data_IF_862354949673
#
_entry.id   IF_862354949673
#
_cell.length_a   1.000
_cell.length_b   1.000
_cell.length_c   1.000
_cell.angle_alpha   90.00
_cell.angle_beta   90.00
_cell.angle_gamma   90.00
#
_symmetry.space_group_name_H-M   'P 1'
#
loop_
_entity.id
_entity.type
_entity.pdbx_description
1 polymer ?
#
# COMPACT_ATOMS: atom_id res chain seq x y z
N UNK A 1 2.57 13.31 -47.97
CA UNK A 1 1.96 12.70 -47.12
C UNK A 1 2.99 12.22 -45.72
N UNK A 2 4.19 11.28 -46.22
CA UNK A 2 5.23 11.86 -45.26
C UNK A 2 6.54 12.24 -45.36
N UNK A 3 6.18 13.56 -45.92
CA UNK A 3 7.25 14.58 -45.34
C UNK A 3 6.54 15.70 -44.32
N UNK A 4 5.26 15.52 -44.31
CA UNK A 4 4.40 16.42 -43.25
C UNK A 4 5.27 15.35 -41.69
N UNK A 5 5.08 14.34 -41.89
CA UNK A 5 5.38 13.45 -40.71
C UNK A 5 6.57 13.81 -40.05
N UNK A 6 7.56 14.09 -40.66
CA UNK A 6 8.98 14.83 -39.85
C UNK A 6 8.95 16.52 -39.86
N UNK A 7 7.27 17.28 -39.97
CA UNK A 7 7.52 18.87 -39.93
C UNK A 7 6.55 19.27 -38.84
N UNK A 8 6.97 20.57 -38.13
CA UNK A 8 5.67 20.47 -37.35
C UNK A 8 4.41 21.14 -37.59
N UNK A 9 4.10 19.96 -37.80
CA UNK A 9 2.07 20.97 -38.03
C UNK A 9 1.36 21.40 -37.02
N UNK A 10 0.58 22.48 -37.87
CA UNK A 10 -0.42 23.02 -37.10
C UNK A 10 -1.81 23.15 -37.62
N UNK A 11 -3.04 22.62 -36.79
CA UNK A 11 -4.49 23.03 -36.91
C UNK A 11 -5.63 23.48 -36.44
N UNK A 12 -4.41 24.87 -36.39
CA UNK A 12 -5.10 26.19 -35.80
C UNK A 12 -6.56 25.86 -36.01
N UNK A 13 -7.92 26.08 -35.26
CA UNK A 13 -9.26 26.63 -35.60
C UNK A 13 -10.15 25.16 -36.09
N UNK A 14 -9.12 23.90 -35.78
CA UNK A 14 -9.92 22.57 -36.07
C UNK A 14 -10.29 21.99 -34.70
N UNK A 15 -11.77 22.10 -34.33
CA UNK A 15 -11.85 20.95 -33.07
C UNK A 15 -12.01 19.42 -33.38
N UNK A 16 -11.59 18.74 -32.64
CA UNK A 16 -11.68 17.23 -32.68
C UNK A 16 -12.33 15.97 -31.42
N UNK A 17 -13.74 16.25 -31.64
CA UNK A 17 -14.40 15.44 -30.43
C UNK A 17 -14.14 13.56 -30.27
N UNK A 18 -14.01 13.76 -29.22
CA UNK A 18 -13.58 12.81 -28.82
C UNK A 18 -14.73 11.84 -27.71
N UNK A 19 -15.62 10.96 -27.80
CA UNK A 19 -16.84 10.13 -27.15
C UNK A 19 -16.93 9.34 -26.22
N UNK A 20 -15.67 9.16 -26.31
CA UNK A 20 -15.02 7.76 -25.29
C UNK A 20 -13.80 7.76 -25.09
N UNK A 21 -13.16 9.26 -24.36
CA UNK A 21 -11.98 9.26 -24.28
C UNK A 21 -10.88 8.50 -23.87
N UNK A 22 -11.50 7.92 -22.51
CA UNK A 22 -10.44 6.81 -22.10
C UNK A 22 -10.05 8.12 -21.19
N UNK A 23 -8.14 7.48 -21.53
CA UNK A 23 -7.22 7.98 -21.01
C UNK A 23 -6.27 9.23 -21.52
N UNK A 24 -7.25 9.81 -22.22
CA UNK A 24 -7.10 11.06 -23.64
C UNK A 24 -6.06 11.15 -24.13
N UNK A 25 -5.69 9.90 -24.69
CA UNK A 25 -4.64 10.22 -26.17
C UNK A 25 -5.02 10.87 -27.09
N UNK A 26 -6.07 11.11 -27.90
CA UNK A 26 -7.06 11.47 -28.88
C UNK A 26 -6.84 13.43 -28.49
N UNK A 27 -7.22 13.39 -27.17
CA UNK A 27 -7.24 15.15 -26.66
C UNK A 27 -5.62 15.61 -26.79
N UNK A 28 -4.60 14.94 -26.01
CA UNK A 28 -3.62 14.86 -26.28
C UNK A 28 -2.73 15.35 -27.43
N UNK A 29 -3.22 14.45 -28.04
CA UNK A 29 -2.32 14.52 -29.19
C UNK A 29 -3.22 15.44 -30.29
N UNK A 30 -4.29 15.95 -30.63
CA UNK A 30 -5.16 17.00 -31.19
C UNK A 30 -4.45 18.09 -30.47
N UNK A 31 -4.16 18.46 -29.13
CA UNK A 31 -3.87 19.81 -28.51
C UNK A 31 -1.95 19.86 -28.68
N UNK A 32 -1.37 18.80 -28.81
CA UNK A 32 -0.11 19.11 -29.58
C UNK A 32 0.36 19.86 -30.75
N UNK A 33 -0.92 19.13 -31.87
CA UNK A 33 -1.23 19.57 -32.96
C UNK A 33 -1.69 21.21 -33.13
N UNK A 34 -2.53 21.97 -31.93
CA UNK A 34 -2.65 23.26 -31.88
C UNK A 34 -4.36 23.17 -32.46
N UNK A 35 -4.78 22.03 -32.44
CA UNK A 35 -6.05 21.95 -32.41
C UNK A 35 -6.87 22.26 -31.06
N UNK A 36 -8.23 22.37 -31.21
CA UNK A 36 -8.95 22.30 -29.98
C UNK A 36 -9.36 21.06 -29.68
N UNK A 37 -9.40 20.24 -28.50
CA UNK A 37 -9.97 19.05 -28.23
C UNK A 37 -11.32 18.91 -27.49
N UNK A 38 -12.44 18.59 -27.70
CA UNK A 38 -13.35 18.17 -26.51
C UNK A 38 -13.84 16.35 -26.04
N UNK A 39 -13.51 16.28 -25.03
CA UNK A 39 -13.52 14.95 -24.43
C UNK A 39 -14.71 14.70 -23.52
N UNK A 40 -15.27 13.11 -23.90
CA UNK A 40 -16.36 12.77 -23.07
C UNK A 40 -15.92 11.25 -22.35
N UNK A 41 -16.21 10.98 -21.60
CA UNK A 41 -16.22 9.47 -21.07
C UNK A 41 -17.53 9.24 -19.77
N UNK A 42 -17.96 8.10 -19.42
CA UNK A 42 -18.61 8.06 -19.04
C UNK A 42 -18.42 7.64 -17.63
N UNK A 43 -16.77 7.05 -17.24
CA UNK A 43 -15.91 7.29 -16.10
C UNK A 43 -15.50 8.47 -15.77
N UNK A 44 -15.75 8.56 -14.37
CA UNK A 44 -15.34 9.76 -13.89
C UNK A 44 -13.64 10.26 -13.30
N UNK A 45 -13.20 8.74 -13.04
CA UNK A 45 -11.86 8.48 -13.14
C UNK A 45 -11.03 8.82 -14.42
N UNK A 46 -11.23 8.12 -15.56
CA UNK A 46 -10.92 8.67 -17.21
C UNK A 46 -11.16 9.81 -16.78
N UNK A 47 -12.11 10.69 -16.67
CA UNK A 47 -12.27 12.44 -16.81
C UNK A 47 -11.32 13.00 -16.03
N UNK A 48 -11.52 12.31 -14.42
CA UNK A 48 -10.34 13.58 -13.83
C UNK A 48 -8.64 13.37 -14.35
N UNK A 49 -8.36 12.12 -14.44
CA UNK A 49 -6.65 11.64 -14.83
C UNK A 49 -6.58 13.30 -16.33
N UNK A 50 -7.54 12.35 -17.13
CA UNK A 50 -7.66 13.49 -18.42
C UNK A 50 -7.17 14.89 -18.15
N UNK A 51 -8.62 15.55 -17.47
CA UNK A 51 -8.30 16.70 -16.76
C UNK A 51 -7.11 16.92 -16.04
N UNK A 52 -6.72 16.82 -15.39
CA UNK A 52 -5.76 17.00 -14.37
C UNK A 52 -4.12 16.32 -15.23
N UNK A 53 -4.24 15.88 -16.48
CA UNK A 53 -2.95 15.69 -17.20
C UNK A 53 -2.69 16.93 -18.17
N UNK A 54 -3.80 17.48 -18.65
CA UNK A 54 -4.19 18.30 -19.64
C UNK A 54 -3.78 19.92 -19.22
N UNK A 55 -4.54 20.08 -17.49
CA UNK A 55 -4.10 21.49 -17.06
C UNK A 55 -3.08 21.29 -15.55
N UNK A 56 -2.05 20.63 -16.08
CA UNK A 56 -1.07 20.67 -14.72
C UNK A 56 -0.53 22.46 -14.92
N UNK A 57 -0.07 22.26 -13.34
CA UNK A 57 -0.20 23.76 -12.87
C UNK A 57 1.39 23.86 -12.74
N UNK A 58 2.49 24.64 -12.78
CA UNK A 58 3.84 25.12 -12.94
C UNK A 58 4.34 24.00 -11.43
N UNK A 59 5.60 23.52 -11.40
CA UNK A 59 6.29 23.35 -10.48
C UNK A 59 5.99 23.90 -9.23
N UNK A 60 6.57 25.03 -9.24
CA UNK A 60 6.55 25.94 -8.28
C UNK A 60 5.37 26.18 -7.36
N UNK A 61 4.05 26.00 -7.64
CA UNK A 61 2.73 26.36 -7.30
C UNK A 61 2.32 24.58 -6.70
N UNK A 62 2.75 23.63 -7.44
CA UNK A 62 2.93 22.16 -6.96
C UNK A 62 3.34 21.94 -5.85
N UNK A 63 5.15 22.50 -5.72
CA UNK A 63 5.86 22.18 -4.39
C UNK A 63 4.92 22.88 -3.53
N UNK A 64 4.99 24.02 -3.27
CA UNK A 64 4.25 24.76 -2.26
C UNK A 64 3.28 24.45 -1.99
N UNK A 65 2.57 23.76 -2.58
CA UNK A 65 1.18 22.93 -2.44
C UNK A 65 1.60 21.72 -1.48
N UNK A 66 2.51 21.31 -2.02
CA UNK A 66 3.01 20.08 -1.00
C UNK A 66 3.78 20.08 0.02
N UNK A 67 4.56 21.21 0.68
CA UNK A 67 5.21 21.98 1.59
C UNK A 67 4.38 22.64 2.47
N UNK A 68 2.84 22.78 1.76
CA UNK A 68 1.56 23.06 2.42
C UNK A 68 1.13 22.10 3.45
N UNK A 69 0.63 20.83 2.66
CA UNK A 69 0.46 19.87 2.97
C UNK A 69 1.42 18.97 4.04
N UNK A 70 2.50 18.88 3.91
CA UNK A 70 3.53 18.39 4.76
C UNK A 70 3.73 18.82 5.91
N UNK A 71 3.63 20.56 6.08
CA UNK A 71 3.92 21.30 7.10
C UNK A 71 2.20 21.14 8.07
N UNK A 72 0.98 20.81 7.41
CA UNK A 72 -0.45 19.99 7.95
C UNK A 72 -0.50 19.12 8.81
N UNK A 73 0.15 17.86 8.01
CA UNK A 73 -0.23 16.80 8.20
C UNK A 73 0.95 15.31 8.38
N UNK A 74 2.52 15.74 7.85
CA UNK A 74 3.06 15.12 7.98
C UNK A 74 3.41 14.55 9.40
N UNK A 75 3.48 15.37 10.35
CA UNK A 75 3.95 15.53 11.88
C UNK A 75 2.94 14.52 12.34
N UNK A 76 1.52 14.67 12.00
CA UNK A 76 0.16 13.85 12.53
C UNK A 76 0.20 12.70 11.93
N UNK A 77 0.57 12.67 10.93
CA UNK A 77 0.77 10.85 10.51
C UNK A 77 1.67 10.41 10.89
N UNK A 78 2.78 10.95 10.35
CA UNK A 78 4.66 10.29 11.08
C UNK A 78 4.03 9.89 12.47
N UNK A 79 3.68 10.29 13.37
CA UNK A 79 3.67 9.92 15.01
C UNK A 79 2.87 8.58 14.62
N UNK A 80 2.19 7.69 13.78
CA UNK A 80 1.54 6.67 14.14
C UNK A 80 2.96 5.48 13.83
N UNK A 81 3.64 5.88 12.94
CA UNK A 81 4.75 5.20 12.03
C UNK A 81 6.25 5.35 13.10
N UNK A 82 6.39 5.25 14.37
CA UNK A 82 7.57 5.34 15.13
C UNK A 82 7.55 4.15 15.83
N UNK A 83 9.04 3.57 15.91
CA UNK A 83 9.47 2.66 17.06
C UNK A 83 10.06 3.27 18.11
N UNK A 84 10.17 3.02 19.23
CA UNK A 84 10.51 2.88 20.71
C UNK A 84 12.15 2.41 20.85
N UNK A 85 13.46 2.78 20.62
CA UNK A 85 14.65 2.15 20.65
C UNK A 85 14.86 1.76 22.40
N UNK A 86 16.05 1.19 22.27
CA UNK A 86 16.33 1.08 23.78
C UNK A 86 16.53 2.03 24.85
N UNK A 87 17.43 3.01 24.25
CA UNK A 87 18.08 4.06 24.96
C UNK A 87 16.47 5.25 24.79
N UNK A 88 15.21 5.04 24.59
CA UNK A 88 14.08 5.66 25.19
C UNK A 88 13.81 6.55 23.71
N UNK A 89 14.87 6.63 22.73
CA UNK A 89 14.69 7.64 21.57
C UNK A 89 13.91 6.71 20.41
N UNK A 90 13.21 7.89 19.44
CA UNK A 90 12.68 7.15 18.55
C UNK A 90 13.08 6.86 17.00
N UNK A 91 12.87 6.24 16.66
CA UNK A 91 12.98 5.74 14.93
C UNK A 91 11.86 5.03 14.10
N UNK A 92 12.16 5.82 12.86
CA UNK A 92 10.75 5.62 12.09
C UNK A 92 10.59 4.01 11.75
N UNK A 93 9.25 3.94 11.73
CA UNK A 93 8.98 2.65 11.19
C UNK A 93 8.87 2.63 9.31
N UNK A 94 9.41 1.56 8.88
CA UNK A 94 9.28 1.95 6.95
C UNK A 94 8.15 0.93 7.24
N UNK A 95 7.56 -0.18 7.26
CA UNK A 95 6.83 -1.38 7.26
C UNK A 95 6.52 -1.90 8.63
N UNK A 96 5.37 -2.13 8.96
CA UNK A 96 4.08 -3.11 9.95
C UNK A 96 4.36 -4.39 8.90
N UNK A 97 4.53 -5.73 9.75
CA UNK A 97 4.12 -6.90 8.79
C UNK A 97 2.74 -7.54 9.65
N UNK A 98 1.96 -7.78 9.22
CA UNK A 98 0.86 -8.24 9.51
C UNK A 98 0.74 -9.62 9.28
N UNK A 99 -0.35 -10.66 10.14
CA UNK A 99 -0.52 -12.14 9.60
C UNK A 99 -2.08 -12.09 9.84
N UNK A 100 -2.76 -12.72 8.63
CA UNK A 100 -3.88 -13.03 9.05
C UNK A 100 -4.38 -14.16 10.46
N UNK A 101 -5.42 -13.67 10.42
CA UNK A 101 -5.74 -14.69 12.30
C UNK A 101 -7.02 -15.59 11.63
N UNK A 102 -7.26 -16.82 11.67
CA UNK A 102 -8.39 -17.27 11.87
C UNK A 102 -8.97 -18.33 13.11
N UNK A 103 -10.16 -18.47 14.01
CA UNK A 103 -10.31 -19.21 14.78
C UNK A 103 -10.13 -20.62 14.35
N UNK A 104 -9.73 -21.91 15.00
CA UNK A 104 -9.70 -22.97 14.69
C UNK A 104 -11.06 -23.76 14.88
N UNK A 105 -11.95 -24.04 14.04
CA UNK A 105 -13.38 -24.41 14.12
C UNK A 105 -13.48 -25.59 15.32
N UNK A 106 -12.44 -26.06 15.40
CA UNK A 106 -12.26 -27.17 16.95
C UNK A 106 -11.77 -27.00 18.44
N UNK A 107 -11.13 -25.34 18.74
CA UNK A 107 -10.87 -24.99 19.86
C UNK A 107 -11.13 -23.49 19.83
N UNK A 108 -11.12 -23.00 18.63
CA UNK A 108 -11.35 -21.21 19.07
C UNK A 108 -10.05 -20.72 18.97
N UNK A 109 -9.07 -21.77 19.28
CA UNK A 109 -7.72 -20.68 19.49
C UNK A 109 -7.22 -20.36 17.80
N UNK A 110 -6.84 -18.51 17.50
CA UNK A 110 -5.89 -17.63 16.93
C UNK A 110 -5.26 -18.62 16.03
N UNK A 111 -5.45 -18.64 14.64
CA UNK A 111 -4.24 -19.84 13.81
C UNK A 111 -3.66 -18.31 13.25
N UNK A 112 -2.45 -17.74 13.26
CA UNK A 112 -1.65 -17.51 12.50
C UNK A 112 -1.22 -18.20 10.74
N UNK A 113 -2.13 -17.61 9.80
CA UNK A 113 -2.03 -18.07 8.73
C UNK A 113 -0.84 -17.67 7.97
N UNK A 114 0.39 -18.23 8.67
CA UNK A 114 1.95 -18.14 8.25
C UNK A 114 1.80 -19.56 6.72
N UNK A 115 2.32 -18.99 5.51
CA UNK A 115 2.72 -20.43 4.78
C UNK A 115 4.10 -21.33 5.27
N UNK A 116 5.10 -20.17 5.40
CA UNK A 116 6.73 -20.34 6.21
C UNK A 116 6.80 -19.35 6.88
N UNK A 117 7.54 -19.52 8.00
CA UNK A 117 8.20 -18.42 9.02
C UNK A 117 9.40 -18.04 8.83
N UNK A 118 9.72 -17.93 7.44
CA UNK A 118 10.91 -16.94 6.76
C UNK A 118 9.96 -16.31 6.06
N UNK A 119 10.01 -14.87 6.53
CA UNK A 119 9.04 -13.84 6.08
C UNK A 119 9.69 -12.52 5.58
N UNK A 120 11.21 -12.07 5.50
CA UNK A 120 11.67 -11.50 4.71
C UNK A 120 13.15 -11.84 4.02
N UNK A 121 13.17 -11.38 2.93
CA UNK A 121 14.39 -11.86 1.86
C UNK A 121 14.78 -10.63 1.08
N UNK A 122 16.16 -10.56 0.72
CA UNK A 122 16.27 -10.06 -0.68
C UNK A 122 15.57 -10.43 -1.92
N UNK A 123 15.46 -9.74 -2.57
CA UNK A 123 15.04 -10.15 -4.15
C UNK A 123 16.08 -10.92 -5.06
N UNK A 124 17.20 -10.95 -4.90
CA UNK A 124 18.19 -11.44 -5.18
C UNK A 124 19.33 -12.35 -4.08
N UNK A 125 18.26 -13.29 -3.78
CA UNK A 125 18.67 -13.67 -2.71
C UNK A 125 19.86 -14.87 -2.32
N UNK A 126 20.75 -15.02 -3.70
CA UNK A 126 21.92 -15.91 -4.18
C UNK A 126 23.08 -14.58 -3.71
N UNK A 127 22.64 -13.33 -3.89
CA UNK A 127 23.91 -11.86 -3.93
C UNK A 127 23.58 -11.44 -2.20
N UNK A 128 22.76 -11.64 -1.80
CA UNK A 128 22.33 -11.28 -0.47
C UNK A 128 21.74 -12.46 0.41
N UNK A 129 22.27 -13.11 1.01
CA UNK A 129 21.60 -14.95 1.31
C UNK A 129 21.03 -14.50 2.47
N UNK A 130 21.02 -13.19 3.76
CA UNK A 130 20.49 -13.15 4.70
C UNK A 130 18.52 -12.92 4.17
N UNK A 131 18.06 -13.84 5.12
CA UNK A 131 16.79 -13.58 5.42
C UNK A 131 15.98 -13.59 6.52
N UNK A 132 14.98 -13.29 7.29
CA UNK A 132 14.20 -13.04 8.29
C UNK A 132 13.19 -14.13 8.95
N UNK A 133 13.72 -14.79 9.54
CA UNK A 133 12.49 -15.77 10.48
C UNK A 133 12.06 -15.17 11.75
N UNK A 134 10.82 -15.48 11.64
CA UNK A 134 10.00 -15.65 13.00
C UNK A 134 9.58 -16.67 13.61
N UNK A 135 10.01 -16.84 15.09
CA UNK A 135 9.79 -17.85 15.99
C UNK A 135 8.00 -18.31 16.24
N UNK A 136 7.49 -19.03 15.73
CA UNK A 136 6.25 -19.85 16.21
C UNK A 136 5.35 -19.53 17.60
N UNK A 137 6.85 -19.73 18.30
CA UNK A 137 6.40 -19.91 20.16
C UNK A 137 6.39 -18.25 20.46
N UNK A 138 7.58 -17.72 20.44
CA UNK A 138 7.86 -16.56 21.48
C UNK A 138 7.94 -15.14 20.58
N UNK A 139 7.93 -15.44 19.13
CA UNK A 139 7.33 -14.17 18.08
C UNK A 139 8.86 -13.34 18.28
N UNK A 140 9.82 -14.13 17.71
CA UNK A 140 11.42 -13.58 18.37
C UNK A 140 11.81 -13.25 16.67
N UNK A 141 12.80 -12.72 16.47
CA UNK A 141 12.91 -12.19 15.19
C UNK A 141 14.55 -12.73 15.07
N UNK A 142 14.81 -13.64 14.15
CA UNK A 142 16.56 -14.07 14.05
C UNK A 142 16.88 -13.80 12.53
N UNK A 143 18.22 -13.28 12.09
CA UNK A 143 18.63 -13.00 10.86
C UNK A 143 19.45 -14.47 10.59
N UNK A 144 18.71 -15.20 9.61
CA UNK A 144 19.35 -16.88 9.23
C UNK A 144 20.07 -16.92 7.86
N UNK A 145 20.29 -17.91 7.20
CA UNK A 145 21.43 -17.99 5.69
C UNK A 145 20.26 -18.20 5.40
N UNK A 146 19.60 -18.25 4.19
CA UNK A 146 18.16 -18.82 3.35
C UNK A 146 18.03 -19.93 2.82
N UNK A 147 19.23 -20.54 3.14
CA UNK A 147 18.94 -22.08 3.55
C UNK A 147 18.65 -22.96 4.57
N UNK A 148 18.29 -21.72 5.66
CA UNK A 148 17.52 -22.59 6.72
C UNK A 148 16.50 -23.38 6.61
N UNK A 149 16.30 -24.56 6.91
CA UNK A 149 15.00 -25.41 7.45
C UNK A 149 14.72 -25.65 8.60
N UNK A 150 15.93 -26.26 9.49
CA UNK A 150 15.47 -25.99 10.70
C UNK A 150 15.52 -25.52 11.85
N UNK A 151 15.23 -24.59 12.70
CA UNK A 151 15.54 -23.67 13.27
C UNK A 151 15.19 -24.26 14.82
N UNK A 152 16.11 -23.72 15.96
CA UNK A 152 16.00 -23.48 17.41
C UNK A 152 16.06 -22.23 17.53
N UNK A 153 14.90 -21.83 18.11
CA UNK A 153 14.72 -20.42 18.64
C UNK A 153 16.06 -19.76 20.00
N UNK A 154 16.98 -19.13 19.55
CA UNK A 154 17.88 -18.68 20.88
C UNK A 154 17.24 -17.97 22.07
N UNK A 155 15.90 -17.12 21.70
CA UNK A 155 15.02 -16.78 23.09
C UNK A 155 14.43 -17.82 23.91
N UNK A 156 13.88 -19.10 23.29
CA UNK A 156 12.89 -19.61 23.67
C UNK A 156 13.14 -20.91 23.27
N UNK A 157 14.34 -21.68 22.70
CA UNK A 157 14.72 -23.06 22.46
C UNK A 157 13.60 -23.62 21.99
N UNK A 158 12.37 -23.26 21.58
CA UNK A 158 11.85 -23.88 20.25
C UNK A 158 12.35 -24.21 19.18
N UNK A 159 12.29 -25.38 19.01
CA UNK A 159 12.66 -26.05 17.62
C UNK A 159 11.39 -25.80 16.53
N UNK A 160 11.35 -25.36 15.64
CA UNK A 160 10.51 -25.38 14.35
C UNK A 160 11.66 -25.78 12.53
N UNK A 161 10.54 -26.03 11.91
CA UNK A 161 10.67 -25.91 10.07
C UNK A 161 10.46 -24.41 9.76
N UNK A 162 11.56 -23.41 9.77
CA UNK A 162 11.28 -22.28 9.09
C UNK A 162 10.46 -22.32 7.94
N UNK A 163 10.69 -23.33 6.98
CA UNK A 163 10.12 -23.52 5.71
C UNK A 163 8.65 -23.78 5.83
N UNK A 164 7.68 -24.29 7.04
CA UNK A 164 6.51 -25.14 7.23
C UNK A 164 5.70 -24.14 7.84
N UNK A 165 4.94 -23.16 7.90
CA UNK A 165 3.54 -23.27 8.41
C UNK A 165 2.22 -23.76 9.18
N UNK A 166 1.44 -23.09 9.49
CA UNK A 166 0.46 -23.77 9.38
C UNK A 166 -0.79 -23.68 8.58
N UNK A 167 -0.24 -23.31 7.02
CA UNK A 167 -0.69 -23.37 6.08
C UNK A 167 -0.48 -24.20 4.64
N UNK A 168 -1.51 -24.48 4.07
CA UNK A 168 -0.98 -25.69 2.93
C UNK A 168 -2.37 -25.15 1.81
N UNK A 169 -1.55 -24.25 0.90
CA UNK A 169 -2.64 -24.05 -0.11
C UNK A 169 -4.19 -23.58 0.39
N UNK A 170 -5.55 -24.33 0.10
CA UNK A 170 -6.73 -23.55 1.06
C UNK A 170 -6.97 -23.91 2.36
N UNK A 171 -6.26 -24.84 2.68
CA UNK A 171 -6.26 -25.39 4.32
C UNK A 171 -5.10 -24.86 5.33
N UNK A 172 -5.71 -25.04 6.34
CA UNK A 172 -4.58 -24.89 7.96
C UNK A 172 -4.43 -25.61 8.58
N UNK A 173 -3.62 -26.07 9.75
CA UNK A 173 -3.63 -27.01 10.24
C UNK A 173 -3.34 -26.31 12.37
N UNK A 174 -4.39 -26.17 12.72
CA UNK A 174 -4.28 -25.69 14.97
C UNK A 174 -2.67 -26.63 14.72
N UNK A 175 -1.84 -25.49 15.58
CA UNK A 175 -1.15 -25.98 16.44
C UNK A 175 -1.53 -26.77 17.15
N UNK A 176 -2.69 -26.05 18.05
CA UNK A 176 -2.74 -26.81 19.45
C UNK A 176 -4.03 -27.92 19.43
N UNK A 177 -4.74 -28.36 18.63
CA UNK A 177 -5.43 -29.38 18.45
C UNK A 177 -5.20 -30.30 17.39
N UNK A 178 -4.81 -30.03 16.46
CA UNK A 178 -4.18 -30.81 15.30
C UNK A 178 -4.90 -30.24 13.56
N UNK A 179 -6.21 -29.59 14.47
CA UNK A 179 -6.94 -30.28 13.60
C UNK A 179 -6.93 -29.60 12.29
N UNK A 180 -7.15 -29.86 11.18
CA UNK A 180 -7.11 -29.67 9.57
C UNK A 180 -8.47 -28.35 9.19
N UNK A 181 -8.39 -27.73 8.52
CA UNK A 181 -10.09 -26.90 8.28
C UNK A 181 -9.41 -25.85 7.02
N UNK A 182 -10.45 -25.86 6.37
CA UNK A 182 -10.83 -25.00 4.92
C UNK A 182 -10.36 -23.62 5.41
N UNK A 183 -9.70 -22.51 5.06
CA UNK A 183 -9.43 -21.36 5.14
C UNK A 183 -10.99 -19.99 5.20
N UNK A 184 -11.03 -20.59 3.71
CA UNK A 184 -12.30 -19.53 3.22
C UNK A 184 -13.56 -20.17 4.08
N UNK A 185 -13.34 -21.25 4.22
CA UNK A 185 -15.25 -21.81 4.86
C UNK A 185 -15.51 -21.17 6.53
N UNK A 186 -14.26 -21.25 7.10
CA UNK A 186 -13.83 -21.09 8.37
C UNK A 186 -14.01 -19.55 8.43
N UNK A 187 -13.69 -18.59 7.36
CA UNK A 187 -13.73 -17.23 7.33
C UNK A 187 -15.38 -16.91 6.93
N UNK A 188 -15.94 -17.84 6.22
CA UNK A 188 -17.02 -17.13 5.99
C UNK A 188 -18.10 -17.82 7.42
N UNK A 189 -18.11 -18.92 7.74
CA UNK A 189 -18.33 -18.97 8.91
C UNK A 189 -18.74 -18.22 10.13
N UNK A 190 -17.80 -16.91 10.30
CA UNK A 190 -17.31 -15.67 11.35
C UNK A 190 -18.44 -14.65 10.90
N UNK A 191 -19.04 -14.83 9.76
CA UNK A 191 -19.47 -13.76 9.08
C UNK A 191 -18.95 -12.17 9.00
N UNK A 192 -17.82 -12.26 9.41
CA UNK A 192 -16.98 -11.13 8.95
C UNK A 192 -15.02 -11.25 8.84
N UNK A 193 -14.70 -10.18 8.08
CA UNK A 193 -13.21 -10.40 7.45
C UNK A 193 -12.70 -10.22 8.71
N UNK A 194 -11.44 -11.77 8.07
CA UNK A 194 -11.04 -12.02 9.13
C UNK A 194 -9.90 -10.89 9.79
N UNK A 195 -9.39 -11.50 10.73
CA UNK A 195 -9.03 -10.48 11.74
C UNK A 195 -6.86 -10.93 11.50
N UNK A 196 -6.41 -9.60 11.68
CA UNK A 196 -4.44 -9.62 11.89
C UNK A 196 -4.14 -9.12 12.67
N UNK A 197 -2.87 -9.92 13.11
CA UNK A 197 -2.15 -9.60 13.76
C UNK A 197 -0.50 -8.65 13.56
N UNK A 198 -0.07 -8.04 13.92
CA UNK A 198 1.46 -7.37 13.87
C UNK A 198 2.66 -8.40 14.16
N UNK A 199 3.41 -8.96 13.28
CA UNK A 199 3.81 -9.66 14.02
C UNK A 199 5.85 -9.16 13.98
N UNK A 200 5.84 -8.47 12.85
CA UNK A 200 7.41 -7.69 12.68
C UNK A 200 6.82 -6.42 12.42
N UNK A 201 8.33 -5.57 12.55
CA UNK A 201 8.19 -4.55 11.83
C UNK A 201 10.01 -4.08 11.11
N UNK A 202 9.64 -3.29 10.03
CA UNK A 202 10.79 -3.16 9.36
C UNK A 202 11.07 -1.58 9.30
N UNK A 203 11.88 -1.12 10.69
CA UNK A 203 12.68 0.05 10.97
C UNK A 203 13.62 0.89 10.20
N UNK A 204 13.94 2.44 10.30
CA UNK A 204 14.89 3.16 9.52
C UNK A 204 16.13 3.63 11.11
N UNK A 205 16.62 3.34 11.31
CA UNK A 205 17.61 4.11 12.58
C UNK A 205 18.44 5.10 12.06
N UNK A 206 18.32 5.84 13.13
CA UNK A 206 19.12 7.35 12.91
C UNK A 206 20.14 7.37 11.79
N UNK A 207 21.07 6.07 12.25
CA UNK A 207 22.49 5.97 11.53
C UNK A 207 21.78 5.67 9.83
N UNK A 208 20.94 5.19 9.34
CA UNK A 208 20.21 4.76 8.34
C UNK A 208 20.00 3.95 7.37
N UNK A 209 20.50 2.94 8.84
CA UNK A 209 20.01 1.23 8.50
C UNK A 209 18.61 0.37 8.70
N UNK A 210 18.54 -0.09 8.06
CA UNK A 210 17.19 -0.70 7.74
C UNK A 210 17.02 -1.90 8.60
N UNK A 211 16.02 -2.22 9.67
CA UNK A 211 16.71 -3.27 11.05
C UNK A 211 15.00 -4.38 10.83
N UNK A 212 15.11 -5.49 11.14
CA UNK A 212 13.76 -5.66 11.17
C UNK A 212 13.55 -6.44 12.81
N UNK A 213 12.55 -5.64 13.28
CA UNK A 213 12.49 -6.05 14.97
C UNK A 213 11.14 -6.19 15.05
N UNK A 214 11.05 -7.28 16.38
CA UNK A 214 9.88 -7.75 16.55
C UNK A 214 9.22 -6.67 16.84
N UNK A 215 7.36 -6.52 17.36
CA UNK A 215 6.29 -5.97 17.79
C UNK A 215 6.51 -5.94 19.31
N UNK A 216 6.32 -4.52 19.68
CA UNK A 216 6.17 -4.24 20.95
C UNK A 216 5.10 -3.74 21.87
N UNK A 217 4.88 -3.84 22.79
CA UNK A 217 3.99 -3.28 23.43
C UNK A 217 3.62 -1.93 23.11
N UNK A 218 4.58 -1.19 22.93
CA UNK A 218 4.66 0.47 22.29
C UNK A 218 3.82 0.53 20.83
N UNK A 219 4.36 -0.37 20.09
CA UNK A 219 3.88 -0.62 18.73
C UNK A 219 2.28 -0.79 18.85
N UNK A 220 1.60 -1.64 19.59
CA UNK A 220 0.43 -2.21 19.61
C UNK A 220 -0.21 -1.14 20.24
N UNK A 221 0.41 -0.21 21.19
CA UNK A 221 -0.73 0.88 21.57
C UNK A 221 -0.47 1.81 20.78
N UNK A 222 0.20 2.29 20.49
CA UNK A 222 0.44 2.90 18.79
C UNK A 222 -0.89 2.79 18.30
N UNK A 223 -1.00 1.36 17.89
CA UNK A 223 -2.21 1.35 16.86
C UNK A 223 -3.46 1.26 17.58
N UNK A 224 -3.56 0.56 18.52
CA UNK A 224 -4.66 1.25 19.50
C UNK A 224 -5.19 2.65 19.82
N UNK A 225 -4.26 3.29 19.60
CA UNK A 225 -4.30 4.79 19.92
C UNK A 225 -5.08 5.49 18.54
N UNK A 226 -4.26 4.78 17.87
CA UNK A 226 -4.77 5.08 16.03
C UNK A 226 -6.46 4.62 15.88
N UNK A 227 -6.64 3.46 16.51
CA UNK A 227 -8.00 2.60 17.02
C UNK A 227 -8.99 3.46 16.96
N UNK A 228 -8.67 4.23 18.41
CA UNK A 228 -9.44 5.19 19.39
C UNK A 228 -9.78 6.52 18.48
N UNK A 229 -8.56 6.97 18.20
CA UNK A 229 -8.52 8.12 17.39
C UNK A 229 -9.22 8.28 16.00
N UNK A 230 -9.53 7.32 15.17
CA UNK A 230 -10.33 6.85 14.46
C UNK A 230 -11.98 6.63 14.61
N UNK A 231 -12.13 6.25 15.99
CA UNK A 231 -13.18 5.97 15.99
C UNK A 231 -14.04 7.48 16.29
N UNK A 232 -13.15 8.20 17.33
CA UNK A 232 -13.69 9.60 17.92
C UNK A 232 -13.56 10.93 16.52
N UNK A 233 -12.98 10.40 15.51
CA UNK A 233 -13.26 11.56 14.00
C UNK A 233 -14.54 10.88 13.23
N UNK A 234 -14.57 12.89 13.04
CA UNK A 234 -15.72 13.26 12.27
C UNK A 234 -15.09 12.48 10.38
N UNK A 235 -14.18 11.76 10.28
CA UNK A 235 -13.75 11.81 9.11
C UNK A 235 -14.82 11.08 8.35
N UNK A 236 -14.74 11.39 7.06
CA UNK A 236 -15.80 10.64 6.19
C UNK A 236 -15.34 9.55 5.43
N UNK A 237 -15.41 8.07 5.58
CA UNK A 237 -14.42 6.79 5.26
C UNK A 237 -15.49 6.25 4.34
N UNK A 238 -15.41 6.32 3.05
CA UNK A 238 -16.62 5.75 1.87
C UNK A 238 -16.58 4.03 2.86
N UNK A 239 -17.73 3.67 2.42
CA UNK A 239 -18.50 1.94 3.07
C UNK A 239 -19.15 1.37 2.16
N UNK A 240 -19.19 1.88 0.66
CA UNK A 240 -19.44 1.42 -0.19
C UNK A 240 -19.93 -0.03 -0.65
N UNK A 241 -20.47 -0.82 -0.85
CA UNK A 241 -20.91 -2.19 -0.70
C UNK A 241 -20.49 -2.77 -1.78
N UNK A 242 -19.29 -4.38 -1.94
CA UNK A 242 -18.63 -4.74 -2.90
C UNK A 242 -19.90 -5.69 -3.46
N UNK A 243 -19.75 -5.05 -5.16
CA UNK A 243 -20.62 -6.10 -5.83
C UNK A 243 -20.19 -7.55 -6.46
N UNK A 244 -20.79 -8.66 -6.22
CA UNK A 244 -20.50 -10.07 -6.80
C UNK A 244 -19.64 -9.85 -8.01
N UNK A 245 -18.84 -10.71 -8.53
CA UNK A 245 -18.42 -9.99 -9.33
C UNK A 245 -16.81 -11.14 -9.98
N UNK A 246 -16.34 -11.22 -10.62
CA UNK A 246 -15.18 -12.69 -11.19
C UNK A 246 -14.47 -11.76 -10.07
N UNK A 247 -13.52 -10.87 -9.76
CA UNK A 247 -12.59 -10.90 -9.37
C UNK A 247 -13.03 -10.18 -7.82
N UNK A 248 -14.10 -9.71 -7.68
CA UNK A 248 -14.47 -9.32 -6.43
C UNK A 248 -15.42 -10.65 -5.67
N UNK A 249 -15.43 -11.40 -6.10
CA UNK A 249 -16.11 -12.64 -5.36
C UNK A 249 -14.61 -13.16 -4.49
N UNK A 250 -13.48 -13.26 -5.17
CA UNK A 250 -12.56 -13.46 -4.10
C UNK A 250 -12.24 -13.04 -2.90
N UNK A 251 -12.87 -12.02 -2.85
CA UNK A 251 -12.66 -10.58 -1.44
C UNK A 251 -14.07 -11.08 -0.65
N UNK A 252 -15.08 -11.65 -0.95
CA UNK A 252 -16.39 -11.96 -0.69
C UNK A 252 -16.73 -13.48 0.13
N UNK A 253 -15.56 -14.09 -0.58
CA UNK A 253 -15.12 -16.06 0.15
C UNK A 253 -14.14 -15.46 1.12
N UNK A 254 -13.75 -14.15 1.49
CA UNK A 254 -13.09 -14.09 2.73
C UNK A 254 -13.74 -13.26 3.59
N UNK A 255 -15.26 -12.81 3.26
CA UNK A 255 -16.16 -12.15 4.39
C UNK A 255 -15.77 -10.33 3.86
N UNK A 256 -15.22 -9.58 2.94
CA UNK A 256 -15.10 -8.48 2.62
C UNK A 256 -16.38 -7.77 2.08
N UNK A 257 -17.14 -7.13 2.76
CA UNK A 257 -18.21 -6.58 1.61
C UNK A 257 -18.40 -5.19 1.43
N UNK A 258 -17.36 -4.83 1.99
CA UNK A 258 -17.13 -3.18 1.80
C UNK A 258 -15.54 -2.21 1.91
N UNK A 259 -15.40 -1.52 0.52
CA UNK A 259 -14.33 -1.40 0.68
C UNK A 259 -13.15 -0.55 1.12
N UNK A 260 -13.60 -0.22 2.30
CA UNK A 260 -13.13 0.10 3.61
C UNK A 260 -12.43 -1.12 4.69
N UNK A 261 -12.98 -1.97 4.08
CA UNK A 261 -12.60 -2.95 5.03
C UNK A 261 -10.82 -4.11 4.70
N UNK A 262 -10.56 -3.44 3.46
CA UNK A 262 -9.25 -3.55 2.28
C UNK A 262 -7.78 -2.99 3.67
N UNK A 263 -8.73 -1.77 4.43
CA UNK A 263 -7.56 -1.64 5.39
C UNK A 263 -7.83 -1.06 6.80
N UNK A 264 -6.68 -1.47 7.04
CA UNK A 264 -6.76 -1.37 8.75
C UNK A 264 -6.82 0.00 9.42
N UNK A 265 -7.57 0.41 10.79
CA UNK A 265 -7.84 1.46 11.18
C UNK A 265 -6.45 2.67 11.25
N UNK A 266 -5.32 2.28 11.71
CA UNK A 266 -4.15 3.34 11.32
C UNK A 266 -4.02 3.87 9.79
N UNK A 267 -4.36 2.85 8.83
CA UNK A 267 -4.32 3.27 7.11
C UNK A 267 -5.55 4.15 7.16
N UNK A 268 -6.95 3.84 7.34
CA UNK A 268 -7.99 4.72 7.11
C UNK A 268 -7.88 5.90 7.99
N UNK A 269 -7.27 6.28 9.03
CA UNK A 269 -7.16 7.47 9.95
C UNK A 269 -5.89 8.20 9.09
N UNK A 270 -4.83 7.83 8.43
CA UNK A 270 -3.87 8.60 8.03
C UNK A 270 -4.09 9.35 6.61
N UNK A 271 -5.07 8.42 6.12
CA UNK A 271 -5.95 8.60 4.49
C UNK A 271 -6.39 9.30 4.66
N UNK A 272 -7.66 9.74 5.86
CA UNK A 272 -8.42 10.45 5.69
C UNK A 272 -7.99 11.73 6.06
N UNK A 273 -7.11 11.92 7.20
CA UNK A 273 -6.22 12.86 7.59
C UNK A 273 -5.37 14.12 6.17
N UNK A 274 -4.94 12.87 5.48
CA UNK A 274 -4.03 13.40 3.62
C UNK A 274 -5.38 13.79 3.16
N UNK A 275 -6.56 13.08 2.91
CA UNK A 275 -7.42 13.13 2.02
C UNK A 275 -8.42 14.72 2.60
N UNK A 276 -8.99 15.02 3.10
CA UNK A 276 -9.10 16.15 4.47
C UNK A 276 -8.42 17.48 3.87
N UNK A 277 -6.99 17.64 4.25
CA UNK A 277 -6.03 18.19 3.69
C UNK A 277 -6.33 18.73 2.17
N UNK A 278 -6.52 17.58 1.45
CA UNK A 278 -6.03 17.75 0.20
C UNK A 278 -7.64 18.29 -0.72
N UNK A 279 -8.64 17.88 0.15
CA UNK A 279 -9.80 18.79 0.34
C UNK A 279 -9.86 20.44 -0.20
N UNK A 280 -9.30 20.77 1.06
CA UNK A 280 -9.09 22.20 1.31
C UNK A 280 -8.06 22.93 0.54
N UNK A 281 -7.42 22.60 -0.08
CA UNK A 281 -6.96 22.60 -1.37
C UNK A 281 -7.69 24.02 -2.51
N UNK A 282 -7.70 25.10 -2.05
CA UNK A 282 -8.55 25.99 -3.09
C UNK A 282 -8.34 25.93 -4.75
N UNK A 283 -7.22 25.56 -5.03
CA UNK A 283 -6.70 25.72 -6.34
C UNK A 283 -7.31 24.61 -6.96
N UNK A 284 -8.21 24.35 -7.92
CA UNK A 284 -9.04 22.85 -8.56
C UNK A 284 -7.87 22.28 -9.42
N UNK A 285 -7.11 22.65 -10.04
CA UNK A 285 -6.16 21.91 -10.78
C UNK A 285 -4.94 21.45 -10.16
N UNK A 286 -4.54 22.01 -8.64
CA UNK A 286 -3.68 21.60 -7.76
C UNK A 286 -4.22 20.57 -7.10
N UNK A 287 -5.42 20.27 -6.23
CA UNK A 287 -6.30 19.76 -5.89
C UNK A 287 -6.80 18.25 -6.44
N UNK A 288 -7.23 18.83 -8.13
CA UNK A 288 -7.31 17.51 -8.73
C UNK A 288 -5.87 16.65 -9.06
N UNK A 289 -4.90 17.58 -9.27
CA UNK A 289 -3.08 16.93 -9.15
C UNK A 289 -3.00 15.69 -7.99
N UNK A 290 -3.27 16.77 -6.75
CA UNK A 290 -2.68 16.09 -5.38
C UNK A 290 -3.94 14.77 -5.16
N UNK A 291 -5.38 14.69 -5.64
CA UNK A 291 -6.54 13.94 -5.66
C UNK A 291 -5.92 12.02 -6.43
N UNK A 292 -5.44 13.04 -7.78
CA UNK A 292 -4.72 11.86 -8.44
C UNK A 292 -3.43 10.87 -8.14
N UNK A 293 -2.81 11.93 -7.18
CA UNK A 293 -1.80 10.85 -6.43
C UNK A 293 -2.13 10.63 -5.03
N UNK A 294 -3.14 11.21 -4.55
CA UNK A 294 -4.00 10.20 -3.51
C UNK A 294 -4.55 9.09 -4.00
N UNK A 295 -5.00 8.92 -5.11
CA UNK A 295 -5.43 7.52 -5.30
C UNK A 295 -4.15 7.13 -5.90
N UNK A 296 -3.40 7.02 -6.20
CA UNK A 296 -1.80 6.22 -6.37
C UNK A 296 -1.79 5.48 -4.96
N UNK A 297 -1.57 6.29 -3.98
CA UNK A 297 -0.79 5.49 -2.58
C UNK A 297 -2.23 4.52 -2.38
N UNK A 298 -3.52 4.84 -2.20
CA UNK A 298 -4.10 4.02 -1.97
C UNK A 298 -3.89 2.54 -2.33
N UNK A 299 -3.10 2.02 -3.78
CA UNK A 299 -3.45 0.80 -4.29
C UNK A 299 -1.97 0.52 -3.43
N UNK A 300 -0.81 1.48 -2.78
CA UNK A 300 0.53 0.59 -1.83
C UNK A 300 -0.11 0.55 -0.35
N UNK A 301 -0.76 1.05 -0.30
CA UNK A 301 -1.16 1.73 1.52
C UNK A 301 -2.63 0.55 1.65
N UNK A 302 -2.78 -0.32 1.39
CA UNK A 302 -3.85 -1.54 2.31
C UNK A 302 -3.39 -2.81 2.92
N UNK A 303 -4.51 -3.15 2.97
CA UNK A 303 -4.09 -4.59 4.04
C UNK A 303 -3.82 -5.74 3.29
N UNK A 304 -3.98 -5.31 1.67
CA UNK A 304 -3.78 -6.47 0.51
C UNK A 304 -2.23 -6.46 -0.45
N UNK A 305 -1.76 -5.13 0.19
CA UNK A 305 0.07 -5.13 -0.16
C UNK A 305 0.79 -6.49 0.46
N UNK A 306 1.85 -6.65 -0.15
CA UNK A 306 2.49 -7.50 0.00
C UNK A 306 3.42 -7.22 -0.01
N UNK A 307 4.85 -8.02 0.95
CA UNK A 307 6.38 -7.51 0.80
C UNK A 307 7.25 -8.20 -0.70
N UNK A 308 7.63 -7.74 -1.19
CA UNK A 308 8.34 -8.04 -2.49
C UNK A 308 10.04 -8.62 -2.28
N UNK A 309 10.60 -8.08 -1.09
CA UNK A 309 11.25 -8.23 -0.71
C UNK A 309 12.49 -6.99 -0.97
N UNK A 310 13.44 -7.20 -0.25
CA UNK A 310 14.29 -6.20 -0.49
C UNK A 310 15.20 -5.81 -1.81
N UNK A 311 15.53 -4.62 -1.85
CA UNK A 311 16.25 -4.60 -3.22
C UNK A 311 15.37 -3.91 -4.61
N UNK A 312 14.27 -3.94 -4.45
CA UNK A 312 13.57 -3.88 -5.89
C UNK A 312 11.78 -3.02 -5.74
N UNK A 313 12.07 -2.44 -4.40
CA UNK A 313 10.68 -1.66 -4.03
C UNK A 313 10.20 -2.70 -3.14
N UNK A 314 9.80 -2.38 -1.82
CA UNK A 314 9.36 -3.13 -0.90
C UNK A 314 7.89 -3.53 -0.95
N UNK A 315 6.83 -2.75 -1.07
CA UNK A 315 5.50 -2.94 -1.55
C UNK A 315 5.29 -3.71 -2.75
N UNK A 316 4.90 -4.85 -2.97
CA UNK A 316 3.48 -5.40 -3.62
C UNK A 316 2.75 -4.92 -3.84
N UNK A 317 1.89 -3.89 -4.43
CA UNK A 317 0.61 -3.61 -4.87
C UNK A 317 -0.18 -4.10 -4.90
N UNK A 318 -1.78 -3.92 -4.83
CA UNK A 318 -3.14 -5.13 -4.55
C UNK A 318 -2.74 -5.16 -5.82
N UNK A 319 -3.04 -4.66 -6.96
CA UNK A 319 -3.00 -4.88 -8.36
C UNK A 319 -2.15 -5.22 -9.03
N UNK A 320 -1.05 -5.83 -8.24
CA UNK A 320 0.23 -6.71 -9.04
C UNK A 320 -0.29 -8.02 -10.08
N UNK A 321 -1.19 -8.45 -9.41
CA UNK A 321 -1.49 -9.62 -10.02
C UNK A 321 -3.09 -9.87 -10.79
N UNK A 322 -3.31 -9.17 -10.96
CA UNK A 322 -4.98 -8.68 -11.89
C UNK A 322 -5.42 -9.28 -11.10
N UNK A 323 -5.97 -9.17 -9.66
CA UNK A 323 -6.99 -10.19 -8.89
C UNK A 323 -6.93 -9.42 -7.32
N UNK A 324 -8.00 -9.37 -6.91
CA UNK A 324 -8.46 -9.29 -5.50
C UNK A 324 -8.01 -10.49 -4.52
N UNK A 325 -6.85 -10.42 -4.25
CA UNK A 325 -6.67 -11.40 -3.68
C UNK A 325 -6.11 -11.05 -1.69
N UNK A 326 -6.51 -11.50 -1.35
CA UNK A 326 -6.60 -11.36 0.83
C UNK A 326 -4.93 -11.94 0.79
N UNK A 327 -3.90 -10.98 1.15
CA UNK A 327 -2.88 -11.23 1.42
C UNK A 327 -2.94 -11.88 2.99
N UNK A 328 -2.50 -13.22 2.89
CA UNK A 328 -1.81 -13.78 4.41
C UNK A 328 -1.27 -13.37 5.17
N UNK A 329 -0.15 -12.98 4.30
CA UNK A 329 0.99 -11.69 5.45
C UNK A 329 1.15 -10.28 5.03
N UNK A 330 0.17 -9.33 5.24
CA UNK A 330 -0.03 -8.23 4.73
C UNK A 330 1.98 -6.93 4.82
N UNK A 331 1.41 -6.43 4.03
CA UNK A 331 2.58 -5.54 4.23
C UNK A 331 1.94 -3.79 4.62
N UNK A 332 1.89 -3.54 5.79
CA UNK A 332 2.00 -2.09 6.19
C UNK A 332 2.73 -1.05 5.29
N UNK A 333 2.71 -0.24 4.72
CA UNK A 333 3.47 1.13 4.51
C UNK A 333 2.89 1.76 5.59
N UNK A 334 4.62 2.64 5.64
CA UNK A 334 4.25 4.28 6.07
C UNK A 334 3.55 5.10 4.95
N UNK A 335 2.29 5.93 5.85
CA UNK A 335 1.86 5.96 4.60
C UNK A 335 2.28 7.98 3.87
N UNK A 336 3.25 8.69 4.70
CA UNK A 336 3.77 10.04 4.75
C UNK A 336 5.04 9.54 4.02
N UNK A 337 5.22 8.61 4.46
CA UNK A 337 7.08 8.23 3.79
C UNK A 337 8.32 8.60 4.67
N UNK A 338 9.51 7.82 3.53
CA UNK A 338 10.82 8.24 4.30
C UNK A 338 11.48 7.87 3.09
N UNK A 339 13.00 8.99 3.17
CA UNK A 339 13.99 8.63 1.90
C UNK A 339 13.94 7.00 1.53
N UNK A 340 13.93 5.93 2.37
CA UNK A 340 13.86 4.51 2.06
C UNK A 340 12.62 3.90 2.08
N UNK A 341 11.49 4.44 1.83
CA UNK A 341 10.11 3.81 1.89
C UNK A 341 9.26 4.10 0.00
N UNK A 342 8.83 3.14 -0.08
CA UNK A 342 8.08 2.97 -1.17
C UNK A 342 6.77 3.15 -1.28
N UNK A 343 5.64 3.49 -2.22
CA UNK A 343 4.47 3.71 -2.15
C UNK A 343 3.70 4.69 -1.53
N UNK A 344 4.49 5.47 -0.69
CA UNK A 344 4.05 6.17 0.16
C UNK A 344 3.84 7.88 -0.31
N UNK A 345 2.94 8.45 -0.13
CA UNK A 345 2.71 10.06 -0.62
C UNK A 345 4.05 10.87 -0.99
N UNK A 346 4.67 10.86 0.00
CA UNK A 346 5.88 11.93 0.03
C UNK A 346 6.55 11.13 -1.29
N UNK A 347 7.12 10.12 -1.27
CA UNK A 347 7.99 9.46 -2.50
C UNK A 347 7.40 9.35 -3.70
N UNK A 348 5.74 8.90 -3.64
CA UNK A 348 5.44 9.37 -5.02
C UNK A 348 5.19 10.44 -5.30
N UNK A 349 4.83 11.55 -4.62
CA UNK A 349 4.92 12.99 -5.39
C UNK A 349 6.31 13.48 -6.03
N UNK A 350 7.14 13.00 -5.16
CA UNK A 350 8.39 12.98 -5.93
C UNK A 350 8.83 12.20 -7.05
N UNK A 351 8.73 11.00 -7.04
CA UNK A 351 9.09 9.97 -7.93
C UNK A 351 7.96 9.72 -9.17
N UNK A 352 6.67 10.60 -9.00
CA UNK A 352 5.69 10.53 -9.97
C UNK A 352 4.95 12.01 -10.55
N UNK A 353 4.59 12.43 -9.81
CA UNK A 353 4.09 13.67 -10.03
C UNK A 353 4.42 14.73 -9.85
N UNK A 354 5.95 15.29 -9.63
CA UNK A 354 6.93 16.09 -9.63
C UNK A 354 7.69 16.09 -11.30
N UNK A 355 7.86 14.60 -11.43
CA UNK A 355 8.27 14.35 -13.09
C UNK A 355 7.32 14.67 -13.51
N UNK A 356 6.17 14.50 -13.79
CA UNK A 356 5.15 14.96 -14.89
C UNK A 356 4.84 16.30 -15.13
N UNK A 357 5.54 16.37 -14.25
CA UNK A 357 5.28 18.34 -14.27
C UNK A 357 6.34 18.55 -15.05
N UNK A 358 7.46 18.08 -14.85
CA UNK A 358 8.75 18.21 -15.66
C UNK A 358 8.89 18.57 -16.56
N UNK A 359 8.54 16.56 -17.10
CA UNK A 359 8.35 16.13 -18.25
C UNK A 359 7.46 17.20 -19.20
N UNK A 360 6.38 17.62 -18.65
CA UNK A 360 5.19 18.54 -19.61
C UNK A 360 5.68 19.45 -20.03
N UNK A 361 6.92 20.13 -19.34
CA UNK A 361 7.35 21.73 -19.37
C UNK A 361 8.63 21.70 -20.65
N UNK A 362 9.43 19.82 -20.57
CA UNK A 362 10.38 19.83 -21.06
C UNK A 362 10.56 18.69 -21.68
N UNK A 363 9.41 17.83 -22.92
CA UNK A 363 9.42 16.45 -23.26
C UNK A 363 10.51 16.39 -23.66
N UNK A 364 11.25 14.74 -23.78
CA UNK A 364 12.54 14.95 -24.04
C UNK A 364 12.06 14.16 -25.42
N UNK A 365 11.09 13.68 -26.02
CA UNK A 365 10.32 12.82 -27.02
C UNK A 365 10.35 13.66 -28.02
N UNK A 366 10.09 14.98 -28.34
CA UNK A 366 9.94 15.94 -29.10
C UNK A 366 10.95 16.56 -29.97
#
# INVERSE_FOLDING_TARGET
MLDVFYSDVRFPGIAVFDPFMGSGTTLGETLKLGADAIGRDINPVSYLQVRTSLTLKGSEELEETFHAIEKDVAVDISKYYRARLQDGTYCRVLYYFWVMTVPCPNCDIQVDLFSKYIFARHAYTRRNPTVHVICPACGSISPQHYRVRQMECPECNHCFDATKGPVAGKTARCSNCLCEFAIGRTVLETGSPPSYRMYAKLVLTNDGKKEYQPITCFDEGLYQEAVAELRESSYHIPGETIDPGYNTNQILNYGFTAWNQLFNARQLLCISKLMNRIREIGDVQLRDAFTCLFSGILEFNNMFASYKGEGTGAVRPMFYHHILKPERTPLEANIWGTPKSSGAFSTLFRSRLKRAVEYAREPFEL
#
